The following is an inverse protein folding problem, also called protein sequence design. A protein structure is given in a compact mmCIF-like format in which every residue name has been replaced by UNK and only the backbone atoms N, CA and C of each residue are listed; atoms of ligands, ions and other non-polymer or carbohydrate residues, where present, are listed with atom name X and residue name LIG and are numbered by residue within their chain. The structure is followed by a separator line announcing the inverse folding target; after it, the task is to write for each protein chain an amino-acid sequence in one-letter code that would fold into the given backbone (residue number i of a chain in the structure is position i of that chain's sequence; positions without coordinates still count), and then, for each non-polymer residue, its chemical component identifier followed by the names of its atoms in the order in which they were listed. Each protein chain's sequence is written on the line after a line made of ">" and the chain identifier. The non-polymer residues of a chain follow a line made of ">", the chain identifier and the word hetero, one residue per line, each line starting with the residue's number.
data_IF_606211721486
#
_entry.id   IF_606211721486
#
_cell.length_a   1.000
_cell.length_b   1.000
_cell.length_c   1.000
_cell.angle_alpha   90.00
_cell.angle_beta   90.00
_cell.angle_gamma   90.00
#
_symmetry.space_group_name_H-M   'P 1'
#
loop_
_entity.id
_entity.type
_entity.pdbx_description
1 polymer ?
#
# COMPACT_ATOMS: atom_id res chain seq x y z
N UNK A 1 -22.02 -20.08 9.20
CA UNK A 1 -20.95 -19.28 8.27
C UNK A 1 -20.78 -17.82 8.34
N UNK A 2 -20.33 -17.87 9.71
CA UNK A 2 -19.81 -16.14 9.53
C UNK A 2 -19.23 -15.24 8.54
N UNK A 3 -20.58 -14.29 7.60
CA UNK A 3 -19.75 -13.76 6.33
C UNK A 3 -18.49 -12.18 7.52
N UNK A 4 -17.08 -12.98 7.26
CA UNK A 4 -16.56 -12.23 7.51
C UNK A 4 -16.65 -10.81 7.15
N UNK A 5 -17.31 -9.61 7.78
CA UNK A 5 -17.87 -8.23 7.58
C UNK A 5 -16.83 -7.41 6.95
N UNK A 6 -16.41 -7.24 6.13
CA UNK A 6 -15.40 -6.03 5.52
C UNK A 6 -16.00 -5.04 6.04
N UNK A 7 -15.18 -3.75 6.71
CA UNK A 7 -15.19 -2.38 7.07
C UNK A 7 -14.97 -1.91 5.65
N UNK A 8 -16.02 -1.39 5.23
CA UNK A 8 -15.78 -0.55 4.12
C UNK A 8 -15.11 1.43 4.63
N UNK A 9 -14.39 2.01 3.68
CA UNK A 9 -14.02 2.94 4.41
C UNK A 9 -13.42 3.91 3.28
N UNK A 10 -14.36 4.90 2.90
CA UNK A 10 -14.13 5.82 2.27
C UNK A 10 -14.02 7.47 2.14
N UNK A 11 -13.13 7.35 1.66
CA UNK A 11 -12.52 9.18 1.61
C UNK A 11 -13.70 10.20 0.83
N UNK A 12 -13.28 10.61 0.43
CA UNK A 12 -13.82 12.25 -0.35
C UNK A 12 -13.50 12.25 -1.85
N UNK A 13 -13.58 13.97 -2.33
CA UNK A 13 -13.22 14.26 -3.31
C UNK A 13 -11.59 15.10 -3.21
N UNK A 14 -11.40 15.46 -1.19
CA UNK A 14 -10.04 16.04 -1.15
C UNK A 14 -9.63 15.29 -0.35
N UNK A 15 -8.17 15.95 -0.01
CA UNK A 15 -6.88 15.08 1.62
C UNK A 15 -8.19 14.62 2.61
N UNK A 16 -7.89 13.16 2.59
CA UNK A 16 -8.64 12.86 3.95
C UNK A 16 -7.30 11.58 4.23
N UNK A 17 -7.73 11.43 5.95
CA UNK A 17 -7.03 10.67 6.38
C UNK A 17 -7.61 9.65 7.08
N UNK A 18 -7.53 8.13 5.95
CA UNK A 18 -8.56 7.17 6.26
C UNK A 18 -7.62 5.98 7.05
N UNK A 19 -7.85 5.75 8.27
CA UNK A 19 -7.57 4.51 9.43
C UNK A 19 -8.19 3.40 9.14
N UNK A 20 -7.77 1.96 8.68
CA UNK A 20 -8.51 0.77 8.88
C UNK A 20 -8.44 0.49 10.53
N UNK A 21 -8.51 -0.89 10.68
CA UNK A 21 -8.92 -1.33 11.68
C UNK A 21 -8.19 -3.11 11.61
N UNK A 22 -7.54 -3.58 12.70
CA UNK A 22 -7.45 -5.41 12.29
C UNK A 22 -8.29 -5.75 11.82
N UNK A 23 -9.55 -5.54 11.20
CA UNK A 23 -10.17 -6.75 10.28
C UNK A 23 -9.72 -6.38 9.08
N UNK A 24 -9.96 -7.04 8.01
CA UNK A 24 -10.35 -6.54 6.61
C UNK A 24 -11.13 -5.72 6.25
N UNK A 25 -10.13 -4.66 5.63
CA UNK A 25 -11.09 -3.45 5.15
C UNK A 25 -10.98 -3.47 3.17
N UNK A 26 -11.49 -2.21 3.09
CA UNK A 26 -11.86 -2.31 2.01
C UNK A 26 -12.08 -0.72 1.76
N UNK A 27 -10.60 -0.03 1.72
CA UNK A 27 -10.74 1.49 1.55
C UNK A 27 -10.71 2.42 0.25
N UNK A 28 -11.41 3.19 0.36
CA UNK A 28 -11.33 4.06 -0.78
C UNK A 28 -11.24 5.28 -0.51
N UNK A 29 -9.19 6.20 -1.00
CA UNK A 29 -9.52 7.49 -1.15
C UNK A 29 -10.43 8.39 -1.94
N UNK A 30 -10.39 8.22 -3.45
CA UNK A 30 -11.19 8.53 -4.44
C UNK A 30 -10.07 9.86 -4.73
N UNK A 31 -10.65 11.12 -4.43
CA UNK A 31 -9.57 12.32 -5.72
C UNK A 31 -8.77 13.18 -4.04
N UNK A 32 -7.62 13.81 -4.67
CA UNK A 32 -7.04 14.44 -3.29
C UNK A 32 -5.92 13.72 -2.98
N UNK A 33 -5.17 14.47 -2.24
CA UNK A 33 -4.09 13.74 -1.76
C UNK A 33 -3.96 13.20 -0.31
N UNK A 34 -4.37 11.50 -0.35
CA UNK A 34 -4.56 11.01 0.73
C UNK A 34 -3.90 10.40 1.52
N UNK A 35 -4.07 9.82 2.93
CA UNK A 35 -3.16 9.52 3.94
C UNK A 35 -4.07 8.22 4.62
N UNK A 36 -3.01 7.03 3.82
CA UNK A 36 -3.94 5.26 4.05
C UNK A 36 -3.46 4.71 4.77
N UNK A 37 -3.77 4.67 6.58
CA UNK A 37 -3.37 3.86 7.28
C UNK A 37 -4.42 2.23 7.16
N UNK A 38 -3.76 1.58 6.59
CA UNK A 38 -4.79 -0.13 6.54
C UNK A 38 -4.99 -0.59 7.47
N UNK A 39 -3.90 -0.70 8.62
CA UNK A 39 -4.51 -1.16 10.20
C UNK A 39 -3.56 -2.97 9.86
N UNK A 40 -4.13 -3.83 10.44
CA UNK A 40 -3.58 -4.94 10.42
C UNK A 40 -4.57 -5.45 9.88
N UNK A 41 -4.88 -6.54 8.96
CA UNK A 41 -5.55 -7.22 7.91
C UNK A 41 -5.41 -7.83 6.83
N UNK A 42 -6.28 -8.56 5.75
CA UNK A 42 -5.88 -8.68 4.93
C UNK A 42 -6.46 -7.45 4.05
N UNK A 43 -6.01 -6.49 3.71
CA UNK A 43 -6.64 -5.11 3.21
C UNK A 43 -6.67 -4.75 1.76
N UNK A 44 -7.90 -4.34 1.14
CA UNK A 44 -7.40 -3.26 -0.52
C UNK A 44 -7.96 -1.97 0.32
N UNK A 45 -6.93 -1.53 -0.72
CA UNK A 45 -6.80 0.00 -0.96
C UNK A 45 -7.32 0.23 -2.38
N UNK A 46 -7.81 1.19 -2.42
CA UNK A 46 -7.83 1.88 -3.64
C UNK A 46 -7.45 3.46 -3.51
N UNK A 47 -6.44 4.10 -3.41
CA UNK A 47 -6.14 5.36 -2.84
C UNK A 47 -6.54 6.41 -3.46
N UNK A 48 -6.83 6.08 -5.16
CA UNK A 48 -7.29 7.28 -6.37
C UNK A 48 -6.63 8.28 -6.81
N UNK A 49 -7.37 9.18 -7.35
CA UNK A 49 -6.15 10.03 -8.18
C UNK A 49 -5.83 11.20 -7.16
N UNK A 50 -4.29 11.30 -6.86
CA UNK A 50 -3.52 12.79 -6.03
C UNK A 50 -2.11 11.71 -5.77
N UNK A 51 -1.95 12.20 -5.03
CA UNK A 51 -0.12 12.00 -4.79
C UNK A 51 -0.38 11.23 -3.14
N UNK A 52 -0.48 9.85 -2.69
CA UNK A 52 -1.33 9.27 -1.90
C UNK A 52 -0.19 8.50 -0.87
N UNK A 53 -0.34 8.73 0.10
CA UNK A 53 0.36 7.82 1.08
C UNK A 53 -0.21 6.74 1.67
N UNK A 54 0.23 5.39 1.34
CA UNK A 54 -0.44 4.06 2.35
C UNK A 54 0.90 3.75 3.40
N UNK A 55 0.13 3.97 4.33
CA UNK A 55 0.84 3.22 5.22
C UNK A 55 0.87 2.47 6.03
N UNK A 56 2.30 1.24 5.93
CA UNK A 56 2.17 0.16 6.46
C UNK A 56 2.11 -0.03 8.21
N UNK A 57 1.44 -1.11 8.46
CA UNK A 57 1.76 -1.12 10.13
C UNK A 57 3.30 -2.22 9.66
N UNK A 58 4.17 -2.20 10.92
CA UNK A 58 4.97 -2.69 11.22
C UNK A 58 4.72 -3.55 12.44
N UNK A 59 4.76 -5.05 12.56
CA UNK A 59 4.02 -6.40 13.34
C UNK A 59 2.67 -6.68 13.15
N UNK A 60 2.20 -7.26 13.01
CA UNK A 60 0.85 -7.65 12.67
C UNK A 60 0.44 -8.68 11.65
N UNK A 61 -1.00 -9.52 11.67
CA UNK A 61 -0.86 -10.55 10.93
C UNK A 61 -1.43 -10.09 9.43
N UNK A 62 -0.83 -9.44 8.53
CA UNK A 62 -1.82 -8.90 7.73
C UNK A 62 -1.19 -8.49 6.38
N UNK A 63 -1.27 -7.98 5.42
CA UNK A 63 -0.74 -7.18 4.37
C UNK A 63 -1.75 -6.41 3.38
N UNK A 64 -1.57 -5.05 3.18
CA UNK A 64 -2.39 -4.30 2.50
C UNK A 64 -2.06 -4.79 0.74
N UNK A 65 -3.29 -4.64 0.45
CA UNK A 65 -3.41 -4.79 -1.12
C UNK A 65 -3.71 -3.71 -1.56
N UNK A 66 -2.48 -3.01 -3.21
CA UNK A 66 -2.88 -1.67 -3.27
C UNK A 66 -3.73 -2.06 -4.90
N UNK A 67 -4.37 -1.04 -4.98
CA UNK A 67 -5.58 -1.78 -6.52
C UNK A 67 -4.92 -1.10 -7.59
N UNK A 68 -4.50 0.48 -7.29
CA UNK A 68 -4.47 1.50 -8.09
C UNK A 68 -3.24 2.20 -8.22
N UNK A 69 -2.41 1.96 -7.83
CA UNK A 69 -0.86 2.56 -7.25
C UNK A 69 -0.73 3.43 -8.62
N UNK A 70 -0.18 5.00 -8.41
CA UNK A 70 -0.31 5.55 -9.62
C UNK A 70 1.09 6.00 -9.15
N UNK A 71 1.56 6.90 -10.46
CA UNK A 71 3.27 7.89 -10.15
C UNK A 71 2.50 9.29 -8.79
N UNK A 72 3.35 9.13 -8.43
CA UNK A 72 3.40 10.07 -7.61
C UNK A 72 2.72 9.23 -5.76
N UNK A 73 2.46 8.43 -5.85
CA UNK A 73 1.69 7.70 -5.20
C UNK A 73 3.36 6.98 -4.12
N UNK A 74 3.35 6.70 -2.88
CA UNK A 74 3.98 6.66 -1.96
C UNK A 74 3.54 5.54 -0.72
N UNK A 75 4.47 4.59 -0.37
CA UNK A 75 4.00 3.16 0.35
C UNK A 75 5.12 3.70 2.14
N UNK A 76 4.80 4.01 2.62
CA UNK A 76 5.35 4.37 3.73
C UNK A 76 5.71 2.95 5.02
N UNK A 77 6.68 2.50 4.84
CA UNK A 77 7.20 1.39 5.80
C UNK A 77 8.24 0.97 6.59
N UNK A 78 7.58 0.23 7.20
CA UNK A 78 9.64 0.45 8.79
C UNK A 78 10.54 0.85 8.62
N UNK A 79 11.00 0.90 7.45
CA UNK A 79 12.41 1.41 7.10
C UNK A 79 13.61 -0.22 7.37
N UNK A 80 13.09 -1.20 7.91
CA UNK A 80 13.67 -2.30 7.86
C UNK A 80 14.47 -2.80 6.81
N UNK A 81 15.86 -3.27 7.42
CA UNK A 81 16.69 -3.50 6.09
C UNK A 81 16.39 -4.69 5.69
N UNK A 82 15.66 -5.66 6.44
CA UNK A 82 14.94 -6.75 5.65
C UNK A 82 14.07 -6.58 4.80
N UNK A 83 13.89 -5.66 4.06
CA UNK A 83 12.38 -5.38 3.54
C UNK A 83 13.14 -5.03 1.84
N UNK A 84 12.65 -6.53 1.20
CA UNK A 84 12.38 -6.66 -0.48
C UNK A 84 11.32 -6.65 -0.98
N UNK A 85 11.30 -6.69 -2.41
CA UNK A 85 10.10 -6.28 -3.28
C UNK A 85 9.99 -7.63 -4.40
N UNK A 86 9.56 -8.50 -4.05
CA UNK A 86 9.54 -10.31 -4.80
C UNK A 86 8.06 -10.11 -5.82
N UNK A 87 8.87 -10.05 -7.44
CA UNK A 87 7.45 -10.63 -8.29
C UNK A 87 6.99 -11.63 -8.73
N UNK A 88 5.54 -12.14 -7.85
CA UNK A 88 4.79 -12.81 -7.94
C UNK A 88 3.67 -12.77 -8.95
N UNK A 89 3.49 -13.25 -10.01
CA UNK A 89 2.95 -13.31 -11.34
C UNK A 89 3.61 -11.82 -11.74
N UNK A 90 2.68 -10.89 -12.08
CA UNK A 90 2.11 -9.64 -12.32
C UNK A 90 1.86 -8.35 -10.87
N UNK A 91 2.56 -8.98 -9.79
CA UNK A 91 2.34 -8.09 -8.96
C UNK A 91 3.48 -7.97 -7.98
N UNK A 92 4.30 -6.70 -7.67
CA UNK A 92 5.22 -6.81 -6.89
C UNK A 92 4.56 -7.33 -5.74
N UNK A 93 5.41 -7.63 -4.78
CA UNK A 93 5.00 -8.39 -3.26
C UNK A 93 6.68 -7.68 -2.46
N UNK A 94 6.12 -6.32 -1.47
CA UNK A 94 7.10 -6.27 -0.33
C UNK A 94 6.52 -6.92 0.84
N UNK A 95 7.88 -7.39 1.34
CA UNK A 95 8.27 -8.64 1.94
C UNK A 95 9.55 -7.64 2.84
N UNK A 96 9.47 -8.42 4.17
CA UNK A 96 10.01 -8.28 5.24
C UNK A 96 10.64 -9.79 5.84
N UNK A 97 11.40 -10.28 5.21
CA UNK A 97 11.77 -11.67 5.49
C UNK A 97 10.72 -12.53 5.43
N UNK A 98 10.26 -12.96 6.19
CA UNK A 98 8.81 -14.07 5.45
C UNK A 98 8.02 -13.13 5.48
N UNK A 99 7.41 -12.36 5.93
CA UNK A 99 6.15 -11.61 6.16
C UNK A 99 5.90 -10.68 4.95
N UNK A 100 4.80 -10.43 4.19
CA UNK A 100 4.33 -10.21 3.60
C UNK A 100 3.86 -8.73 3.93
N UNK A 101 4.27 -7.80 3.04
CA UNK A 101 3.63 -6.10 4.18
C UNK A 101 2.79 -5.53 3.25
N UNK A 102 3.23 -5.32 1.98
CA UNK A 102 2.26 -4.64 0.80
C UNK A 102 2.33 -5.31 -0.26
N UNK A 103 1.18 -5.60 -0.97
CA UNK A 103 1.30 -6.08 -2.29
C UNK A 103 0.73 -5.13 -3.66
N UNK A 104 1.62 -4.30 -4.45
CA UNK A 104 1.29 -3.77 -5.53
C UNK A 104 0.77 -4.37 -6.48
N UNK A 105 -0.55 -4.43 -7.01
CA UNK A 105 -1.61 -5.27 -7.65
C UNK A 105 -1.02 -4.60 -9.27
N UNK A 106 -0.93 -5.47 -9.86
CA UNK A 106 -0.30 -5.01 -11.91
C UNK A 106 1.05 -4.12 -11.68
N UNK A 107 1.65 -4.14 -11.02
CA UNK A 107 2.84 -3.12 -11.16
C UNK A 107 4.06 -4.25 -10.99
N UNK A 108 4.96 -3.80 -12.12
CA UNK A 108 6.14 -4.67 -11.88
C UNK A 108 7.33 -3.94 -10.96
N UNK A 109 8.22 -4.38 -9.94
CA UNK A 109 9.06 -4.27 -9.31
C UNK A 109 10.34 -3.71 -9.50
N UNK A 110 10.63 -3.72 -10.51
CA UNK A 110 11.79 -2.30 -11.45
C UNK A 110 11.16 -1.17 -11.89
N UNK A 111 9.96 -1.11 -11.83
CA UNK A 111 9.14 0.33 -11.57
C UNK A 111 8.87 1.08 -10.18
N UNK A 112 9.35 0.55 -9.24
CA UNK A 112 9.44 1.09 -7.81
C UNK A 112 10.88 0.97 -7.49
N UNK A 113 10.94 2.31 -6.66
CA UNK A 113 12.09 2.68 -5.92
C UNK A 113 11.95 2.52 -4.80
N UNK A 114 12.56 1.48 -4.35
CA UNK A 114 12.92 1.32 -2.63
C UNK A 114 13.74 2.16 -1.99
N UNK A 115 13.30 3.32 -1.17
CA UNK A 115 13.94 3.84 -0.73
C UNK A 115 14.28 3.83 0.97
N UNK A 116 15.37 3.56 1.43
CA UNK A 116 15.72 3.08 2.56
C UNK A 116 15.72 4.09 3.71
N UNK A 117 16.41 5.15 2.69
CA UNK A 117 16.74 6.15 3.96
C UNK A 117 15.71 7.12 4.09
N UNK A 118 14.65 7.61 3.07
CA UNK A 118 13.09 8.12 3.42
C UNK A 118 12.20 7.10 3.69
N UNK A 119 12.09 5.46 3.53
CA UNK A 119 11.50 4.77 3.96
C UNK A 119 10.20 4.34 3.54
N UNK A 120 10.47 4.44 2.46
CA UNK A 120 9.43 5.41 1.01
C UNK A 120 9.59 4.61 0.33
N UNK A 121 8.23 3.67 -0.87
CA UNK A 121 8.53 2.34 -1.87
C UNK A 121 7.95 3.74 -2.88
N UNK A 122 8.35 4.21 -3.93
CA UNK A 122 7.53 4.99 -4.82
C UNK A 122 7.54 4.56 -6.45
N UNK A 123 6.89 4.96 -7.25
CA UNK A 123 6.93 4.90 -8.78
C UNK A 123 8.31 5.16 -9.06
N UNK A 124 9.10 4.76 -10.07
CA UNK A 124 10.11 5.24 -11.11
C UNK A 124 9.66 5.98 -11.83
N UNK A 125 10.07 7.29 -11.91
CA UNK A 125 9.69 8.42 -12.95
C UNK A 125 9.99 8.29 -14.24
N UNK A 126 11.35 7.60 -14.10
CA UNK A 126 12.29 7.00 -15.78
C UNK A 126 12.13 5.79 -16.06
N UNK A 127 11.99 4.79 -16.95
CA UNK A 127 12.67 3.20 -17.52
C UNK A 127 13.60 3.99 -18.21
N UNK A 128 13.55 5.17 -18.93
CA UNK A 128 14.73 5.85 -19.55
C UNK A 128 15.24 6.84 -19.36
N UNK A 129 16.31 6.91 -18.14
CA UNK A 129 17.08 8.46 -18.61
C UNK A 129 18.27 7.99 -18.16
#
# INVERSE_FOLDING_TARGET
>A
MGRKSKRKIRGTSGSDELTGSKKKNLIWGYEGDDVIESGEGKDKVWSGEGDDTIVTVDGGKGHVKIMDFELGDRIEFCGCASTVIEMKGNDAWIMKGEDVKAVVKGVNADLLNLDFAAREITMVSDPMA
#
